data_IF_872792915441
#
_entry.id   IF_872792915441
#
_cell.length_a   1.000
_cell.length_b   1.000
_cell.length_c   1.000
_cell.angle_alpha   90.00
_cell.angle_beta   90.00
_cell.angle_gamma   90.00
#
_symmetry.space_group_name_H-M   'P 1'
#
loop_
_entity.id
_entity.type
_entity.pdbx_description
1 polymer ?
#
# COMPACT_ATOMS: atom_id res chain seq x y z
N UNK A 1 7.51 -40.01 -20.21
CA UNK A 1 6.95 -39.81 -18.60
C UNK A 1 7.29 -38.73 -18.09
N UNK A 2 5.61 -38.46 -17.85
CA UNK A 2 5.60 -36.91 -17.30
C UNK A 2 5.37 -37.01 -15.84
N UNK A 3 6.35 -36.74 -15.46
CA UNK A 3 6.04 -36.17 -13.53
C UNK A 3 5.54 -34.88 -13.48
N UNK A 4 4.07 -35.24 -13.26
CA UNK A 4 2.87 -34.29 -12.75
C UNK A 4 3.66 -34.19 -11.42
N UNK A 5 4.07 -32.80 -11.26
CA UNK A 5 4.40 -32.36 -9.74
C UNK A 5 3.21 -31.82 -9.10
N UNK A 6 2.73 -33.24 -8.26
CA UNK A 6 1.27 -32.54 -7.26
C UNK A 6 1.45 -31.26 -6.94
N UNK A 7 1.22 -30.35 -7.17
CA UNK A 7 1.22 -29.08 -6.34
C UNK A 7 0.14 -29.46 -5.12
N UNK A 8 0.16 -29.32 -3.94
CA UNK A 8 -0.81 -29.46 -3.27
C UNK A 8 -1.74 -28.48 -3.02
N UNK A 9 -2.95 -28.22 -3.50
CA UNK A 9 -4.34 -26.66 -3.11
C UNK A 9 -3.89 -26.07 -2.16
N UNK A 10 -3.74 -24.69 -2.58
CA UNK A 10 -3.29 -23.82 -1.63
C UNK A 10 -4.51 -23.94 -0.32
N UNK A 11 -3.75 -24.39 0.56
CA UNK A 11 -4.32 -23.76 1.56
C UNK A 11 -4.73 -22.64 2.11
N UNK A 12 -5.73 -21.91 2.74
CA UNK A 12 -6.41 -20.41 3.55
C UNK A 12 -4.95 -19.82 3.39
N UNK A 13 -4.24 -20.51 3.86
CA UNK A 13 -2.92 -19.80 4.90
C UNK A 13 -2.01 -19.46 3.70
N UNK A 14 -2.18 -20.34 2.41
CA UNK A 14 -0.80 -19.52 1.50
C UNK A 14 -1.70 -18.61 0.24
N UNK A 15 -3.05 -18.93 0.69
CA UNK A 15 -3.65 -17.35 -0.14
C UNK A 15 -3.38 -16.67 0.34
N UNK A 16 -3.75 -16.36 1.85
CA UNK A 16 -3.87 -15.23 3.00
C UNK A 16 -2.28 -14.65 2.79
N UNK A 17 -1.33 -15.32 2.82
CA UNK A 17 0.09 -15.05 2.97
C UNK A 17 0.70 -14.48 1.41
N UNK A 18 0.04 -14.92 0.28
CA UNK A 18 0.55 -14.22 -1.14
C UNK A 18 -0.03 -13.32 -1.29
N UNK A 19 -1.54 -13.06 -0.45
CA UNK A 19 -2.31 -12.15 -1.20
C UNK A 19 -0.99 -10.72 -0.40
N UNK A 20 -0.70 -10.97 0.78
CA UNK A 20 -0.20 -9.57 1.71
C UNK A 20 0.58 -9.37 1.32
N UNK A 21 1.33 -10.63 0.16
CA UNK A 21 2.66 -10.06 -0.21
C UNK A 21 2.84 -9.68 -1.28
N UNK A 22 1.62 -9.91 -2.71
CA UNK A 22 1.78 -9.44 -3.75
C UNK A 22 2.31 -8.20 -3.58
N UNK A 23 1.92 -7.70 -3.04
CA UNK A 23 1.81 -6.10 -3.47
C UNK A 23 3.02 -5.43 -2.90
N UNK A 24 3.80 -6.14 -2.30
CA UNK A 24 4.99 -5.45 -1.72
C UNK A 24 6.15 -6.04 -2.69
N UNK A 25 5.69 -7.37 -2.95
CA UNK A 25 6.50 -8.36 -4.31
C UNK A 25 6.66 -7.42 -5.38
N UNK A 26 5.64 -7.13 -6.32
CA UNK A 26 5.32 -6.71 -7.38
C UNK A 26 5.72 -5.03 -7.34
N UNK A 27 6.12 -4.23 -6.33
CA UNK A 27 6.52 -3.07 -5.51
C UNK A 27 7.90 -3.64 -5.72
N UNK A 28 8.95 -4.10 -5.07
CA UNK A 28 10.04 -4.80 -5.15
C UNK A 28 10.85 -5.21 -6.47
N UNK A 29 9.92 -5.90 -7.71
CA UNK A 29 10.48 -6.34 -8.72
C UNK A 29 10.60 -5.33 -9.66
N UNK A 30 9.11 -4.01 -9.85
CA UNK A 30 8.89 -2.98 -10.40
C UNK A 30 10.12 -2.30 -10.56
N UNK A 31 10.60 -1.58 -11.66
CA UNK A 31 10.73 0.18 -11.78
C UNK A 31 10.29 0.93 -10.93
N UNK A 32 11.21 1.79 -10.32
CA UNK A 32 10.68 2.90 -9.60
C UNK A 32 9.56 3.77 -9.98
N UNK A 33 9.66 3.77 -11.62
CA UNK A 33 8.64 4.74 -12.27
C UNK A 33 7.45 4.06 -12.37
N UNK A 34 7.41 2.67 -12.89
CA UNK A 34 6.47 2.02 -12.50
C UNK A 34 5.79 1.63 -11.29
N UNK A 35 6.29 1.49 -9.90
CA UNK A 35 6.12 1.45 -8.71
C UNK A 35 5.32 2.32 -8.28
N UNK A 36 5.56 3.64 -8.83
CA UNK A 36 5.02 5.31 -8.71
C UNK A 36 3.72 5.33 -8.62
N UNK A 37 3.52 4.58 -10.24
CA UNK A 37 2.24 4.58 -10.88
C UNK A 37 1.34 3.95 -10.38
N UNK A 38 1.97 2.71 -10.06
CA UNK A 38 0.86 1.61 -9.81
C UNK A 38 0.30 2.23 -8.29
N UNK A 39 1.03 2.88 -7.52
CA UNK A 39 1.19 3.38 -5.81
C UNK A 39 -0.14 4.28 -6.09
N UNK A 40 0.35 5.65 -7.22
CA UNK A 40 -0.19 6.64 -7.13
C UNK A 40 -1.83 6.63 -7.69
N UNK A 41 -1.96 6.31 -9.14
CA UNK A 41 -3.21 6.15 -9.67
C UNK A 41 -3.90 4.87 -9.63
N UNK A 42 -3.54 3.52 -9.91
CA UNK A 42 -3.98 2.16 -10.12
C UNK A 42 -4.86 1.99 -8.92
N UNK A 43 -3.99 2.20 -7.72
CA UNK A 43 -4.38 1.35 -6.32
C UNK A 43 -5.71 2.57 -5.78
N UNK A 44 -5.33 3.83 -6.25
CA UNK A 44 -6.40 5.22 -5.96
C UNK A 44 -7.76 5.03 -6.50
N UNK A 45 -7.12 4.56 -7.91
CA UNK A 45 -8.53 4.47 -8.98
C UNK A 45 -9.78 3.16 -8.08
N UNK A 46 -9.08 1.82 -8.27
CA UNK A 46 -9.76 1.07 -7.68
C UNK A 46 -10.88 1.63 -6.29
N UNK A 47 -9.80 1.94 -5.41
CA UNK A 47 -10.90 2.36 -3.79
C UNK A 47 -11.86 3.93 -4.40
N UNK A 48 -11.02 4.60 -5.04
CA UNK A 48 -12.56 5.38 -5.47
C UNK A 48 -13.66 4.74 -5.96
N UNK A 49 -13.64 3.90 -7.09
CA UNK A 49 -14.48 3.34 -7.72
C UNK A 49 -15.08 2.19 -6.32
N UNK A 50 -14.50 1.36 -5.62
CA UNK A 50 -15.30 0.49 -4.41
C UNK A 50 -16.32 1.83 -4.03
N UNK A 51 -15.73 3.20 -3.46
CA UNK A 51 -16.42 4.06 -2.84
C UNK A 51 -17.65 4.13 -3.23
N UNK A 52 -17.06 4.39 -4.91
CA UNK A 52 -18.62 5.14 -5.58
C UNK A 52 -19.47 3.50 -5.66
N UNK A 53 -19.02 2.72 -5.95
CA UNK A 53 -19.86 1.25 -5.51
C UNK A 53 -21.16 1.21 -4.62
N UNK A 54 -20.11 1.18 -3.68
CA UNK A 54 -20.57 1.11 -2.07
C UNK A 54 -21.78 2.30 -1.55
N UNK A 55 -21.58 3.38 -2.24
CA UNK A 55 -22.25 4.31 -1.84
C UNK A 55 -23.53 4.82 -2.95
N UNK A 56 -23.04 4.24 -4.47
CA UNK A 56 -24.00 4.58 -5.26
C UNK A 56 -24.89 3.38 -5.86
N UNK A 57 -24.56 2.03 -5.78
CA UNK A 57 -25.05 1.60 -5.89
C UNK A 57 -25.94 0.67 -4.87
N UNK A 58 -24.95 0.22 -3.90
CA UNK A 58 -25.64 -0.26 -2.77
C UNK A 58 -26.94 0.85 -1.82
N UNK A 59 -26.26 2.14 -2.13
CA UNK A 59 -26.89 3.08 -1.00
C UNK A 59 -26.69 2.93 0.75
N UNK A 60 -26.86 3.88 1.48
CA UNK A 60 -26.67 3.88 2.90
C UNK A 60 -27.50 2.57 3.48
N UNK A 61 -28.53 2.71 2.98
CA UNK A 61 -29.48 1.91 3.69
C UNK A 61 -29.58 0.53 3.85
N UNK A 62 -28.92 -0.23 2.51
CA UNK A 62 -28.40 -1.56 2.22
C UNK A 62 -27.22 -1.70 2.89
N UNK A 63 -26.04 -1.02 3.14
CA UNK A 63 -25.15 -0.67 3.52
C UNK A 63 -25.38 -1.30 5.26
N UNK A 64 -26.17 -0.48 5.93
CA UNK A 64 -26.34 -0.62 7.24
C UNK A 64 -26.97 -1.78 7.28
N UNK A 65 -27.80 -1.84 7.05
CA UNK A 65 -28.94 -3.19 7.02
C UNK A 65 -28.09 -4.42 7.09
N UNK A 66 -26.74 -4.69 5.99
CA UNK A 66 -26.00 -5.68 5.84
C UNK A 66 -24.70 -5.73 7.53
N UNK A 67 -24.51 -4.55 8.04
CA UNK A 67 -23.12 -4.53 8.93
C UNK A 67 -22.23 -4.42 8.39
N UNK A 68 -21.84 -3.65 7.11
CA UNK A 68 -20.90 -4.01 6.22
C UNK A 68 -19.82 -2.95 6.52
N UNK A 69 -20.19 -1.59 7.07
CA UNK A 69 -19.56 -1.13 7.80
C UNK A 69 -18.30 -1.43 9.13
N UNK A 70 -18.68 -2.02 10.35
CA UNK A 70 -18.27 -2.39 10.83
C UNK A 70 -16.91 -3.43 10.51
N UNK A 71 -17.00 -4.54 9.15
CA UNK A 71 -16.29 -4.98 8.53
C UNK A 71 -15.32 -4.43 8.00
N UNK A 72 -15.49 -3.40 7.23
CA UNK A 72 -14.82 -2.64 6.54
C UNK A 72 -13.77 -2.06 7.52
N UNK A 73 -14.28 -0.86 8.30
CA UNK A 73 -13.64 -0.72 9.85
C UNK A 73 -12.26 -1.47 10.29
N UNK A 74 -13.05 -2.97 10.48
CA UNK A 74 -12.19 -3.90 11.06
C UNK A 74 -10.81 -4.32 10.30
N UNK A 75 -11.14 -4.48 8.76
CA UNK A 75 -9.91 -4.60 8.08
C UNK A 75 -9.38 -3.45 7.28
N UNK A 76 -9.72 -2.49 8.12
CA UNK A 76 -9.20 -1.16 8.18
C UNK A 76 -7.96 -1.17 9.18
N UNK A 77 -8.24 -1.83 10.44
CA UNK A 77 -7.83 -1.40 11.57
C UNK A 77 -6.83 -2.42 11.20
N UNK A 78 -6.87 -3.35 11.08
CA UNK A 78 -5.99 -4.79 10.72
C UNK A 78 -4.85 -4.56 9.57
N UNK A 79 -5.04 -3.94 8.66
CA UNK A 79 -4.11 -3.28 7.40
C UNK A 79 -3.14 -2.15 8.00
N UNK A 80 -3.79 -1.38 8.87
CA UNK A 80 -3.28 -0.40 9.35
C UNK A 80 -1.74 -1.15 10.49
N UNK A 81 -2.13 -1.66 11.54
CA UNK A 81 -1.32 -2.78 12.45
C UNK A 81 -0.23 -3.37 11.78
N UNK A 82 -0.42 -4.66 10.78
CA UNK A 82 -0.12 -5.13 10.28
C UNK A 82 0.82 -4.50 9.46
N UNK A 83 0.11 -3.59 8.52
CA UNK A 83 1.22 -2.98 7.21
C UNK A 83 2.22 -2.23 7.97
N UNK A 84 1.96 -1.38 9.28
CA UNK A 84 3.12 -0.79 10.12
C UNK A 84 3.96 -1.88 10.64
N UNK A 85 3.59 -2.72 10.86
CA UNK A 85 4.76 -3.68 11.86
C UNK A 85 5.70 -4.23 10.43
N UNK A 86 4.99 -4.70 9.06
CA UNK A 86 6.13 -5.47 8.16
C UNK A 86 6.42 -4.62 7.59
N UNK A 87 6.07 -3.15 7.59
CA UNK A 87 7.47 -2.37 7.15
C UNK A 87 8.29 -2.14 8.23
N UNK A 88 8.14 -2.31 9.02
CA UNK A 88 9.87 -2.03 10.37
C UNK A 88 10.37 -2.85 10.28
N UNK A 89 10.03 -4.69 10.00
CA UNK A 89 10.81 -5.29 9.63
C UNK A 89 11.54 -5.97 8.29
N UNK A 90 11.21 -4.53 7.33
CA UNK A 90 11.37 -4.50 6.17
C UNK A 90 13.39 -4.26 6.00
N UNK A 91 14.15 -5.13 5.54
CA UNK A 91 15.35 -4.46 4.76
C UNK A 91 15.69 -4.30 4.23
N UNK A 92 14.94 -4.13 3.02
CA UNK A 92 15.05 -3.65 1.54
C UNK A 92 14.14 -2.22 1.54
N UNK A 93 14.48 -1.04 0.64
CA UNK A 93 13.65 -0.08 0.86
C UNK A 93 12.34 0.28 0.28
N UNK A 94 12.38 -0.26 -0.67
CA UNK A 94 11.12 -0.32 -2.05
C UNK A 94 10.00 -1.51 -1.08
N UNK A 95 10.21 -2.59 -0.41
CA UNK A 95 9.45 -3.27 0.66
C UNK A 95 8.60 -2.40 1.23
N UNK A 96 9.88 -2.07 2.02
CA UNK A 96 9.17 -0.87 3.41
C UNK A 96 8.67 0.11 2.96
N UNK A 97 8.55 0.85 1.71
CA UNK A 97 7.97 1.57 1.38
C UNK A 97 6.36 0.81 0.34
N UNK A 98 6.71 0.00 0.49
CA UNK A 98 5.39 -0.80 -0.65
C UNK A 98 4.43 -1.56 0.98
N UNK A 99 4.88 -2.17 1.71
CA UNK A 99 4.05 -2.30 3.57
C UNK A 99 3.42 -1.33 4.35
N UNK A 100 4.21 0.03 4.04
CA UNK A 100 3.82 1.27 4.96
C UNK A 100 2.50 1.96 4.29
N UNK A 101 2.47 1.48 2.40
CA UNK A 101 1.35 1.94 1.31
C UNK A 101 -0.37 1.24 1.98
N UNK A 102 0.15 -0.13 2.72
CA UNK A 102 -0.75 -1.06 3.33
C UNK A 102 -1.53 -0.38 4.09
N UNK A 103 -0.45 0.00 5.23
CA UNK A 103 -1.00 0.61 6.53
C UNK A 103 -1.78 2.38 5.87
N UNK A 104 -1.63 2.59 4.99
CA UNK A 104 -1.86 3.93 4.71
C UNK A 104 -3.28 3.64 3.85
N UNK A 105 -3.45 2.55 3.00
CA UNK A 105 -4.54 2.06 2.38
C UNK A 105 -5.62 1.46 3.67
N UNK A 106 -5.21 1.08 5.26
CA UNK A 106 -5.79 0.89 5.76
C UNK A 106 -6.61 2.40 6.72
N UNK A 107 -5.76 3.72 7.04
CA UNK A 107 -6.59 4.47 6.88
C UNK A 107 -7.41 4.88 6.13
N UNK A 108 -7.48 4.57 5.15
CA UNK A 108 -8.54 4.83 4.07
C UNK A 108 -9.53 4.27 4.54
N UNK A 109 -9.68 2.87 4.80
CA UNK A 109 -10.74 1.67 4.81
C UNK A 109 -11.40 2.21 6.24
N UNK A 110 -10.58 2.73 7.26
CA UNK A 110 -11.17 2.91 8.55
C UNK A 110 -11.48 4.02 8.50
N UNK A 111 -11.27 5.38 7.72
CA UNK A 111 -12.39 6.48 7.57
C UNK A 111 -13.31 6.11 7.11
N UNK A 112 -13.60 5.51 5.76
CA UNK A 112 -15.16 4.93 4.95
C UNK A 112 -15.59 4.14 6.29
N UNK A 113 -15.06 3.04 7.04
CA UNK A 113 -16.33 2.16 7.54
C UNK A 113 -16.70 2.91 8.78
N UNK A 114 -16.28 3.94 9.11
CA UNK A 114 -16.52 4.97 10.52
C UNK A 114 -18.32 5.15 9.95
N UNK A 115 -18.91 5.34 8.35
CA UNK A 115 -19.70 5.22 8.28
C UNK A 115 -20.36 7.21 8.23
N UNK A 116 -19.58 8.16 8.60
CA UNK A 116 -20.08 8.81 8.91
C UNK A 116 -19.47 9.92 7.91
N UNK A 117 -20.13 11.41 7.41
CA UNK A 117 -19.22 11.93 6.51
C UNK A 117 -17.86 12.67 6.65
N UNK A 118 -17.97 13.01 7.73
CA UNK A 118 -16.41 13.00 7.94
C UNK A 118 -15.70 12.14 7.63
N UNK A 119 -15.59 11.11 8.24
CA UNK A 119 -14.57 9.87 8.12
C UNK A 119 -14.35 9.80 6.53
N UNK A 120 -15.98 9.79 5.93
CA UNK A 120 -15.70 9.36 4.24
C UNK A 120 -14.71 11.04 3.77
N UNK A 121 -14.90 12.13 3.97
CA UNK A 121 -14.31 13.03 3.45
C UNK A 121 -12.50 13.00 3.88
N UNK A 122 -12.47 12.71 5.32
CA UNK A 122 -10.96 12.61 5.66
C UNK A 122 -10.47 11.28 4.85
N UNK A 123 -11.16 10.34 4.57
CA UNK A 123 -10.41 9.13 3.67
C UNK A 123 -10.42 9.68 2.35
N UNK A 124 -11.18 10.66 1.78
CA UNK A 124 -10.49 11.04 0.11
C UNK A 124 -10.00 12.09 0.43
N UNK A 125 -9.64 12.68 1.34
CA UNK A 125 -8.24 13.67 1.23
C UNK A 125 -7.26 13.05 1.48
N UNK A 126 -7.24 12.03 2.53
CA UNK A 126 -5.91 10.78 2.66
C UNK A 126 -5.52 10.10 1.17
N UNK A 127 -6.76 9.66 0.33
CA UNK A 127 -6.28 9.37 -0.91
C UNK A 127 -5.22 10.28 -1.65
N UNK A 128 -5.72 11.45 -1.84
CA UNK A 128 -5.09 12.25 -2.38
C UNK A 128 -3.56 12.81 -1.93
N UNK A 129 -3.23 13.04 -0.29
CA UNK A 129 -2.16 12.83 0.15
C UNK A 129 -1.41 11.95 -0.17
N UNK A 130 -2.06 10.71 -0.15
CA UNK A 130 -1.42 9.50 0.18
C UNK A 130 -0.45 9.37 -1.41
N UNK A 131 -1.77 9.55 -2.61
CA UNK A 131 -0.83 9.60 -3.86
C UNK A 131 0.31 10.47 -4.27
N UNK A 132 0.38 11.42 -3.81
CA UNK A 132 1.76 12.20 -3.76
C UNK A 132 2.71 11.85 -3.73
N UNK A 133 2.79 11.94 -1.83
CA UNK A 133 3.76 11.29 -1.20
C UNK A 133 3.91 10.43 -1.56
N UNK A 134 3.39 8.87 -1.94
CA UNK A 134 3.84 7.25 -2.13
C UNK A 134 4.55 7.66 -3.23
N UNK A 135 4.12 8.48 -4.75
CA UNK A 135 4.44 8.55 -6.12
C UNK A 135 6.12 9.49 -5.91
N UNK A 136 6.51 10.65 -4.81
CA UNK A 136 7.61 10.68 -4.61
C UNK A 136 8.46 10.03 -3.94
N UNK A 137 8.19 9.10 -2.96
CA UNK A 137 9.10 8.44 -2.03
C UNK A 137 9.30 7.11 -3.23
N UNK A 138 8.56 6.57 -3.69
CA UNK A 138 9.35 5.40 -4.65
C UNK A 138 10.30 6.51 -5.90
N UNK A 139 10.11 7.53 -6.51
CA UNK A 139 10.84 8.31 -7.14
C UNK A 139 12.34 8.23 -6.44
N UNK A 140 11.78 8.69 -5.23
CA UNK A 140 13.63 9.23 -4.82
C UNK A 140 13.86 8.07 -4.56
N UNK A 141 13.11 6.92 -3.72
CA UNK A 141 13.69 5.35 -3.67
C UNK A 141 14.53 4.60 -4.88
N UNK A 142 13.63 5.43 -6.16
CA UNK A 142 14.87 4.73 -7.39
C UNK A 142 16.01 5.44 -7.48
N UNK A 143 16.08 6.70 -7.38
CA UNK A 143 17.20 7.53 -7.52
C UNK A 143 18.61 6.67 -6.65
N UNK A 144 17.90 6.83 -5.49
CA UNK A 144 18.59 5.57 -4.43
C UNK A 144 19.38 4.64 -4.11
N UNK A 145 18.92 3.73 -5.10
CA UNK A 145 18.97 2.39 -5.31
C UNK A 145 19.99 2.53 -6.78
N UNK A 146 19.53 3.38 -7.84
CA UNK A 146 20.51 3.81 -9.05
C UNK A 146 22.00 3.90 -8.65
N UNK A 147 22.13 5.07 -7.79
CA UNK A 147 23.44 5.66 -7.25
C UNK A 147 23.95 4.24 -6.43
N UNK A 148 23.67 3.69 -5.77
CA UNK A 148 24.17 2.79 -4.53
C UNK A 148 24.10 1.66 -4.78
N UNK A 149 23.49 0.82 -6.65
CA UNK A 149 23.56 0.01 -7.07
C UNK A 149 22.78 -1.26 -5.70
N UNK A 150 22.32 -0.90 -4.97
CA UNK A 150 21.55 -1.60 -3.71
C UNK A 150 20.75 -1.21 -3.07
N UNK A 151 19.71 -2.65 -3.05
CA UNK A 151 18.50 -2.46 -2.41
C UNK A 151 18.23 -2.21 -1.02
N UNK A 152 19.44 -2.39 -0.08
CA UNK A 152 19.58 -2.85 1.36
C UNK A 152 19.33 -1.55 1.92
N UNK A 153 18.88 -1.17 2.92
CA UNK A 153 18.78 0.13 3.58
C UNK A 153 19.99 0.52 4.54
N UNK A 154 20.86 -1.08 5.04
CA UNK A 154 21.65 -1.16 5.49
C UNK A 154 23.00 -0.69 5.00
N UNK A 155 22.96 -0.42 3.29
CA UNK A 155 23.90 -0.76 2.74
C UNK A 155 24.10 1.01 1.86
N UNK A 156 23.06 2.15 2.40
CA UNK A 156 22.56 3.19 2.10
C UNK A 156 22.98 4.24 2.91
N UNK A 157 24.46 4.10 3.61
CA UNK A 157 25.11 5.00 4.83
C UNK A 157 25.74 6.00 3.74
N UNK A 158 25.89 7.09 4.22
CA UNK A 158 26.01 8.14 3.85
C UNK A 158 25.70 8.78 2.29
N UNK A 159 24.50 8.27 1.81
CA UNK A 159 23.83 8.73 0.57
C UNK A 159 23.67 10.55 0.74
N UNK A 160 23.43 10.69 1.64
CA UNK A 160 22.76 12.29 1.70
C UNK A 160 24.02 12.94 1.37
N UNK A 161 25.11 12.79 1.08
CA UNK A 161 26.37 13.72 0.86
C UNK A 161 26.62 13.42 -0.18
N UNK A 162 26.03 12.35 -1.13
CA UNK A 162 26.40 11.96 -2.42
C UNK A 162 25.00 12.61 -3.25
N UNK A 163 23.76 12.70 -2.58
CA UNK A 163 22.58 13.63 -2.75
C UNK A 163 21.78 14.17 -2.08
N UNK A 164 22.34 15.21 -1.74
CA UNK A 164 21.44 16.36 -0.61
C UNK A 164 20.61 16.86 -1.10
N UNK A 165 19.68 17.35 -2.51
CA UNK A 165 18.60 17.60 -3.05
C UNK A 165 17.96 16.90 -2.95
N UNK A 166 17.82 15.47 -3.84
CA UNK A 166 17.07 14.62 -3.28
C UNK A 166 16.81 14.44 -2.19
N UNK A 167 17.34 14.05 -0.76
CA UNK A 167 17.61 13.68 0.53
C UNK A 167 16.38 14.75 0.94
N UNK A 168 16.72 15.95 0.52
CA UNK A 168 16.27 16.94 1.01
C UNK A 168 14.38 16.85 0.91
N UNK A 169 14.00 16.70 -0.52
CA UNK A 169 13.04 16.41 -0.73
C UNK A 169 12.19 15.20 -0.10
N UNK A 170 12.95 14.24 0.22
CA UNK A 170 12.39 13.26 1.09
C UNK A 170 12.52 13.70 2.39
N UNK A 171 12.84 14.67 2.99
CA UNK A 171 12.48 15.06 4.59
C UNK A 171 11.86 16.15 5.02
N UNK A 172 11.69 17.00 3.58
CA UNK A 172 10.43 18.47 3.67
C UNK A 172 9.31 17.77 3.51
#
# INVERSE_FOLDING_TARGET
>A
MLCFVKEPYPTLEFIQTKLWQLLPDAHGSATSSSSAILSALVLKGYIVLFVKILYRVYGMEVIRQLNILPVILALGLMGMIFGSIFALFQTELKKMIAYSSVAQIGYIFTGIGLGTPAGLAAAMFHILTHAFTKSGLFLVSGSMIHETHNKKISKMNGIEALMPITMNLAYG
#
